data_IF_569267214691
#
_entry.id   IF_569267214691
#
_cell.length_a   1.000
_cell.length_b   1.000
_cell.length_c   1.000
_cell.angle_alpha   90.00
_cell.angle_beta   90.00
_cell.angle_gamma   90.00
#
_symmetry.space_group_name_H-M   'P 1'
#
loop_
_entity.id
_entity.type
_entity.pdbx_description
1 polymer ?
#
# COMPACT_ATOMS: atom_id res chain seq x y z
N UNK A 1 19.42 0.85 0.91
CA UNK A 1 18.96 0.37 -0.56
C UNK A 1 18.65 1.05 -1.47
N UNK A 2 18.55 1.65 -2.81
CA UNK A 2 18.46 1.96 -3.75
C UNK A 2 17.54 1.20 -4.43
N UNK A 3 16.12 1.39 -4.40
CA UNK A 3 15.31 0.94 -5.42
C UNK A 3 15.76 1.82 -6.72
N UNK A 4 16.02 1.49 -7.82
CA UNK A 4 15.89 1.88 -8.89
C UNK A 4 14.58 1.68 -9.76
N UNK A 5 13.89 2.68 -10.22
CA UNK A 5 12.64 2.44 -10.58
C UNK A 5 12.55 2.65 -12.20
N UNK A 6 13.55 2.14 -12.74
CA UNK A 6 13.59 1.55 -14.33
C UNK A 6 12.58 0.91 -14.87
N UNK A 7 11.89 1.17 -15.94
CA UNK A 7 10.27 0.67 -16.16
C UNK A 7 10.39 -0.82 -16.15
N UNK A 8 11.24 -1.53 -16.40
CA UNK A 8 11.17 -3.00 -15.96
C UNK A 8 11.15 -3.28 -14.66
N UNK A 9 11.52 -2.80 -13.79
CA UNK A 9 10.94 -3.04 -12.21
C UNK A 9 9.47 -2.90 -11.87
N UNK A 10 8.87 -1.98 -11.96
CA UNK A 10 7.86 -1.20 -12.00
C UNK A 10 7.06 -2.49 -12.46
N UNK A 11 6.94 -2.79 -14.31
CA UNK A 11 6.26 -3.24 -14.81
C UNK A 11 6.38 -5.13 -14.05
N UNK A 12 7.48 -5.36 -13.55
CA UNK A 12 7.85 -7.15 -12.81
C UNK A 12 7.08 -7.03 -11.73
N UNK A 13 6.99 -5.79 -10.95
CA UNK A 13 6.41 -6.01 -9.63
C UNK A 13 4.61 -5.57 -9.72
N UNK A 14 4.19 -4.78 -10.79
CA UNK A 14 2.84 -5.04 -11.18
C UNK A 14 2.43 -6.48 -11.71
N UNK A 15 2.95 -7.01 -12.51
CA UNK A 15 2.80 -8.71 -12.82
C UNK A 15 2.85 -8.93 -12.11
N UNK A 16 3.72 -9.49 -10.83
CA UNK A 16 3.59 -10.17 -9.80
C UNK A 16 2.14 -10.08 -8.39
N UNK A 17 2.62 -8.78 -8.19
CA UNK A 17 1.19 -8.93 -7.61
C UNK A 17 -0.33 -9.12 -8.80
N UNK A 18 -0.30 -8.28 -9.49
CA UNK A 18 -1.50 -9.04 -10.54
C UNK A 18 -1.69 -10.61 -10.40
N UNK A 19 -0.18 -11.22 -10.64
CA UNK A 19 -0.28 -12.90 -10.62
C UNK A 19 -1.16 -13.32 -9.06
N UNK A 20 -0.39 -13.09 -8.23
CA UNK A 20 -1.02 -13.54 -6.43
C UNK A 20 -2.51 -12.79 -6.14
N UNK A 21 -3.08 -11.65 -6.75
CA UNK A 21 -3.95 -11.11 -6.74
C UNK A 21 -5.10 -12.23 -6.40
N UNK A 22 -5.49 -12.86 -7.40
CA UNK A 22 -6.83 -14.22 -7.10
C UNK A 22 -6.45 -15.00 -6.49
N UNK A 23 -5.76 -15.30 -5.87
CA UNK A 23 -5.20 -16.55 -5.17
C UNK A 23 -5.17 -16.25 -3.43
N UNK A 24 -5.45 -14.68 -3.26
CA UNK A 24 -5.27 -14.47 -1.99
C UNK A 24 -7.13 -13.69 -1.57
N UNK A 25 -7.67 -13.31 -0.49
CA UNK A 25 -8.62 -13.16 0.26
C UNK A 25 -8.51 -11.71 0.79
N UNK A 26 -7.77 -11.31 1.37
CA UNK A 26 -7.41 -9.74 1.67
C UNK A 26 -6.13 -9.74 1.57
N UNK A 27 -6.08 -8.05 0.95
CA UNK A 27 -5.13 -7.23 1.08
C UNK A 27 -4.50 -6.44 2.27
N UNK A 28 -3.47 -6.91 2.75
CA UNK A 28 -2.84 -5.86 3.96
C UNK A 28 -1.84 -4.81 3.25
N UNK A 29 -2.24 -3.74 3.13
CA UNK A 29 -1.29 -2.12 2.95
C UNK A 29 -1.37 -1.46 4.17
N UNK A 30 0.33 -2.03 4.14
CA UNK A 30 1.19 -1.31 5.11
C UNK A 30 1.54 0.48 4.45
N UNK A 31 0.91 1.33 5.18
CA UNK A 31 1.45 2.95 5.35
C UNK A 31 1.95 3.34 5.97
N UNK A 32 2.62 4.84 5.65
CA UNK A 32 3.25 5.68 6.75
C UNK A 32 2.09 6.34 7.19
N UNK A 33 1.69 6.29 8.76
CA UNK A 33 0.94 7.17 9.24
C UNK A 33 1.12 8.75 9.20
N UNK A 34 2.38 9.46 8.93
CA UNK A 34 2.49 10.79 8.69
C UNK A 34 1.37 11.49 7.71
N UNK A 35 1.42 10.49 6.59
CA UNK A 35 1.13 10.53 5.51
C UNK A 35 0.43 9.26 4.42
N UNK A 36 -1.09 9.12 5.13
CA UNK A 36 -1.62 8.13 4.55
C UNK A 36 -1.85 7.49 3.42
N UNK A 37 -2.44 9.00 2.72
CA UNK A 37 -3.01 8.94 1.65
C UNK A 37 -1.97 8.67 0.16
N UNK A 38 -0.77 10.17 0.55
CA UNK A 38 0.28 9.73 -0.10
C UNK A 38 1.05 8.62 -0.15
N UNK A 39 1.34 7.98 0.57
CA UNK A 39 1.85 6.80 1.07
C UNK A 39 1.61 5.52 0.00
N UNK A 40 0.02 5.85 -0.22
CA UNK A 40 -0.33 4.03 -0.84
C UNK A 40 -0.26 4.62 -2.04
N UNK A 41 -0.23 3.28 -2.72
CA UNK A 41 -0.29 2.84 -4.34
C UNK A 41 -1.46 3.30 -4.92
N UNK A 42 -1.92 4.01 -5.90
CA UNK A 42 -2.83 4.26 -6.46
C UNK A 42 -3.05 2.95 -7.67
N UNK A 43 -1.95 2.05 -7.88
CA UNK A 43 -2.29 0.62 -9.09
C UNK A 43 -2.92 -0.38 -8.05
N UNK A 44 -2.50 -0.42 -6.78
CA UNK A 44 -2.78 -1.12 -5.59
C UNK A 44 -4.40 -1.50 -5.48
N UNK A 45 -4.75 -0.19 -5.62
CA UNK A 45 -6.33 0.07 -5.26
C UNK A 45 -7.31 -0.83 -6.47
N UNK A 46 -6.31 -0.20 -7.86
CA UNK A 46 -7.19 -1.00 -9.01
C UNK A 46 -6.96 -2.27 -9.44
N UNK A 47 -5.94 -3.02 -9.02
CA UNK A 47 -5.14 -4.49 -8.77
C UNK A 47 -6.20 -5.43 -7.93
N UNK A 48 -6.62 -4.86 -6.99
CA UNK A 48 -7.56 -5.11 -5.92
C UNK A 48 -8.57 -5.41 -6.06
N UNK A 49 -9.48 -4.60 -6.65
CA UNK A 49 -10.83 -4.16 -7.02
C UNK A 49 -11.37 -4.34 -5.77
N UNK A 50 -12.57 -5.00 -5.78
CA UNK A 50 -13.30 -5.07 -4.47
C UNK A 50 -13.11 -6.35 -3.41
N UNK A 51 -11.83 -6.74 -3.36
CA UNK A 51 -11.34 -7.51 -2.52
C UNK A 51 -10.99 -6.47 -1.13
N UNK A 52 -11.43 -7.20 -0.08
CA UNK A 52 -11.04 -6.43 1.39
C UNK A 52 -9.69 -6.27 1.44
N UNK A 53 -9.38 -4.78 2.26
CA UNK A 53 -8.01 -4.30 2.33
C UNK A 53 -8.00 -3.58 3.71
N UNK A 54 -7.14 -4.43 4.43
CA UNK A 54 -6.86 -3.62 5.85
C UNK A 54 -5.23 -2.63 5.09
N UNK A 55 -5.71 -1.55 5.92
CA UNK A 55 -4.46 -0.58 6.09
C UNK A 55 -4.37 -0.83 7.36
N UNK A 56 -2.71 -0.80 7.66
CA UNK A 56 -1.71 -0.78 8.87
C UNK A 56 -1.27 1.14 8.96
N UNK A 57 -1.20 1.77 9.27
CA UNK A 57 -0.54 3.19 9.56
C UNK A 57 0.30 3.01 10.67
N UNK A 58 1.54 1.89 9.52
CA UNK A 58 3.29 2.35 10.37
C UNK A 58 3.37 3.64 10.88
N UNK A 59 4.70 3.28 11.63
CA UNK A 59 5.26 4.19 12.47
C UNK A 59 4.43 5.85 13.23
N UNK A 60 2.89 5.20 13.65
CA UNK A 60 2.30 5.99 14.73
C UNK A 60 3.04 6.31 15.34
N UNK A 61 4.12 6.18 16.34
CA UNK A 61 4.83 6.85 17.19
C UNK A 61 5.69 8.14 16.73
N UNK A 62 6.06 8.19 14.84
CA UNK A 62 6.25 9.73 14.46
C UNK A 62 5.49 10.24 14.09
N UNK A 63 3.63 10.20 14.12
CA UNK A 63 3.14 10.33 13.72
C UNK A 63 2.37 11.53 14.56
N UNK A 64 1.56 12.44 14.38
CA UNK A 64 0.68 13.03 15.47
C UNK A 64 -0.48 12.33 15.57
N UNK A 65 -0.71 12.41 16.89
CA UNK A 65 -1.74 11.14 17.52
C UNK A 65 -3.07 11.89 17.15
N UNK A 66 -3.43 12.95 17.24
CA UNK A 66 -5.10 13.91 17.08
C UNK A 66 -5.31 13.59 15.19
N UNK A 67 -3.99 13.65 14.82
CA UNK A 67 -4.14 13.64 13.34
C UNK A 67 -4.38 12.43 12.86
N UNK A 68 -3.38 11.10 13.45
CA UNK A 68 -3.39 10.02 13.21
C UNK A 68 -5.13 9.34 13.11
N UNK A 69 -5.60 9.56 14.29
CA UNK A 69 -7.19 9.14 14.68
C UNK A 69 -7.71 9.83 14.11
N UNK A 70 -7.80 10.86 13.05
CA UNK A 70 -9.14 11.51 12.28
C UNK A 70 -8.82 10.50 10.68
N UNK A 71 -7.87 9.66 10.57
CA UNK A 71 -7.53 8.94 9.69
C UNK A 71 -7.89 7.42 9.72
N UNK A 72 -8.98 7.44 11.13
CA UNK A 72 -9.01 5.71 11.32
C UNK A 72 -10.59 5.88 11.24
#
# INVERSE_FOLDING_TARGET
MKIEWYPGHMAKAKRQIAEVMPKIDVVIEVLDARLPVSSANPMLEKLRGQKPCIKVLNKSDLADPEVTAAWL
#
